data_IF_731525375268
#
_entry.id   IF_731525375268
#
_cell.length_a   1.000
_cell.length_b   1.000
_cell.length_c   1.000
_cell.angle_alpha   90.00
_cell.angle_beta   90.00
_cell.angle_gamma   90.00
#
_symmetry.space_group_name_H-M   'P 1'
#
loop_
_entity.id
_entity.type
_entity.pdbx_description
1 polymer ?
#
# COMPACT_ATOMS: atom_id res chain seq x y z
N UNK A 1 1.38 -10.52 45.85
CA UNK A 1 0.02 -9.65 46.47
C UNK A 1 -0.86 -8.70 45.38
N UNK A 2 -1.77 -8.91 45.31
CA UNK A 2 -2.74 -7.33 44.10
C UNK A 2 -2.23 -6.26 44.91
N UNK A 3 -2.47 -5.36 43.95
CA UNK A 3 -3.37 -4.31 44.64
C UNK A 3 -3.50 -3.62 42.97
N UNK A 4 -4.67 -3.81 42.66
CA UNK A 4 -5.62 -2.88 41.25
C UNK A 4 -5.35 -1.49 42.24
N UNK A 5 -4.92 -0.47 41.19
CA UNK A 5 -5.41 0.79 41.26
C UNK A 5 -5.77 1.33 39.95
N UNK A 6 -7.13 1.48 40.01
CA UNK A 6 -7.99 2.28 38.79
C UNK A 6 -8.05 3.66 38.73
N UNK A 7 -7.47 4.35 37.90
CA UNK A 7 -7.21 5.66 37.68
C UNK A 7 -8.22 5.73 36.70
N UNK A 8 -9.32 7.08 36.98
CA UNK A 8 -10.52 7.33 37.05
C UNK A 8 -9.77 8.19 35.05
N UNK A 9 -9.81 8.58 34.55
CA UNK A 9 -9.68 9.45 33.46
C UNK A 9 -11.22 10.87 33.64
N UNK A 10 -10.72 11.73 34.24
CA UNK A 10 -11.95 13.07 33.89
C UNK A 10 -11.70 13.55 32.52
N UNK A 11 -12.40 13.54 31.38
CA UNK A 11 -11.91 14.52 30.24
C UNK A 11 -12.82 15.52 30.58
N UNK A 12 -12.00 16.45 30.72
CA UNK A 12 -12.83 18.01 31.12
C UNK A 12 -12.56 18.53 29.64
N UNK A 13 -13.82 18.85 29.18
CA UNK A 13 -14.01 19.30 27.82
C UNK A 13 -14.25 20.98 27.91
N UNK A 14 -13.30 21.81 27.79
CA UNK A 14 -13.44 23.15 27.37
C UNK A 14 -13.64 23.48 25.96
N UNK A 15 -14.90 23.76 25.50
CA UNK A 15 -14.72 24.36 24.27
C UNK A 15 -15.03 25.94 24.46
N UNK A 16 -14.28 26.22 23.34
CA UNK A 16 -14.71 27.89 22.85
C UNK A 16 -13.53 28.02 21.85
N UNK A 17 -13.41 27.95 20.09
CA UNK A 17 -12.32 28.74 19.64
C UNK A 17 -10.89 27.95 19.55
N UNK A 18 -10.77 27.17 17.96
CA UNK A 18 -9.54 26.78 17.58
C UNK A 18 -8.60 26.11 18.65
N UNK A 19 -8.56 24.55 17.57
CA UNK A 19 -7.55 23.76 18.00
C UNK A 19 -7.17 23.16 19.43
N UNK A 20 -7.97 22.00 19.71
CA UNK A 20 -7.47 21.24 20.45
C UNK A 20 -6.51 20.11 19.97
N UNK A 21 -4.95 20.52 20.99
CA UNK A 21 -3.87 19.19 21.50
C UNK A 21 -4.09 18.59 22.48
N UNK A 22 -4.41 17.41 21.94
CA UNK A 22 -4.00 16.30 23.38
C UNK A 22 -2.77 15.90 23.48
N UNK A 23 -2.36 16.09 24.49
CA UNK A 23 -1.12 15.97 24.59
C UNK A 23 -0.91 14.30 25.65
N UNK A 24 -0.44 12.77 24.74
CA UNK A 24 -0.73 11.30 25.38
C UNK A 24 0.77 11.39 25.46
N UNK A 25 1.23 11.41 26.73
CA UNK A 25 2.81 11.20 27.47
C UNK A 25 2.70 9.75 27.21
N UNK A 26 3.59 9.04 26.47
CA UNK A 26 3.98 7.74 26.59
C UNK A 26 5.21 7.39 25.78
N UNK A 27 5.78 7.24 27.24
CA UNK A 27 6.95 6.77 27.68
C UNK A 27 7.90 5.53 26.38
N UNK A 28 8.75 6.14 25.57
CA UNK A 28 9.57 5.87 24.82
C UNK A 28 10.76 6.67 24.23
N UNK A 29 11.64 6.46 24.85
CA UNK A 29 13.03 6.93 24.57
C UNK A 29 13.75 7.04 23.67
N UNK A 30 12.95 8.21 23.05
CA UNK A 30 13.91 9.05 21.66
C UNK A 30 12.86 10.19 21.93
N UNK A 31 13.81 11.16 22.23
CA UNK A 31 13.42 12.99 22.42
C UNK A 31 13.35 13.14 20.74
N UNK A 32 11.71 13.27 20.86
CA UNK A 32 11.78 14.04 19.55
C UNK A 32 11.75 16.01 20.46
N UNK A 33 13.04 16.41 19.80
CA UNK A 33 12.72 17.62 20.35
C UNK A 33 11.67 18.75 19.51
N UNK A 34 10.84 18.84 19.49
CA UNK A 34 10.07 19.64 18.94
C UNK A 34 10.14 21.42 19.18
N UNK A 35 10.70 21.81 18.16
CA UNK A 35 10.88 23.06 18.54
C UNK A 35 9.80 24.06 18.69
N UNK A 36 9.53 24.43 19.88
CA UNK A 36 8.40 25.20 20.03
C UNK A 36 9.02 26.67 19.58
N UNK A 37 8.47 27.16 18.30
CA UNK A 37 8.84 28.23 17.52
C UNK A 37 7.57 29.28 18.56
N UNK A 38 7.86 29.45 19.68
CA UNK A 38 7.19 31.28 20.27
C UNK A 38 7.52 32.39 19.73
N UNK A 39 6.96 32.35 18.15
CA UNK A 39 6.77 33.73 17.67
C UNK A 39 6.18 32.89 16.25
N UNK A 40 5.66 33.86 15.73
CA UNK A 40 5.36 33.71 14.57
C UNK A 40 6.29 34.16 13.60
N UNK A 41 6.38 33.00 12.52
CA UNK A 41 7.65 32.87 11.76
C UNK A 41 7.55 34.19 10.61
N UNK A 42 8.48 34.95 11.26
CA UNK A 42 8.47 35.98 10.33
C UNK A 42 8.87 35.44 9.12
N UNK A 43 8.65 36.32 7.66
CA UNK A 43 8.74 36.17 6.55
C UNK A 43 10.05 35.42 6.06
N UNK A 44 11.30 35.76 6.68
CA UNK A 44 12.44 35.01 6.06
C UNK A 44 12.49 33.70 6.58
N UNK A 45 11.94 33.76 8.04
CA UNK A 45 11.74 32.18 8.57
C UNK A 45 11.44 31.05 7.44
N UNK A 46 10.05 31.58 6.77
CA UNK A 46 9.29 30.75 5.88
C UNK A 46 10.22 30.76 4.65
N UNK A 47 10.52 31.59 4.25
CA UNK A 47 11.43 31.63 3.16
C UNK A 47 12.45 30.78 3.37
N UNK A 48 13.23 30.40 4.14
CA UNK A 48 14.63 29.20 4.64
C UNK A 48 14.09 28.31 4.41
N UNK A 49 12.83 27.92 5.72
CA UNK A 49 12.11 26.75 5.38
C UNK A 49 11.78 26.17 4.31
N UNK A 50 11.05 27.06 3.34
CA UNK A 50 10.56 27.02 1.64
C UNK A 50 12.02 26.27 0.95
N UNK A 51 13.11 27.19 1.29
CA UNK A 51 14.27 27.03 0.11
C UNK A 51 14.72 25.28 1.22
N UNK A 52 15.00 25.02 2.33
CA UNK A 52 15.56 23.59 3.03
C UNK A 52 14.61 22.76 2.65
N UNK A 53 13.30 22.54 2.62
CA UNK A 53 12.25 21.84 2.22
C UNK A 53 12.53 21.52 0.62
N UNK A 54 12.76 22.49 0.02
CA UNK A 54 13.08 22.52 -1.74
C UNK A 54 14.35 21.97 -1.92
N UNK A 55 15.08 22.16 -1.38
CA UNK A 55 16.60 21.39 -1.29
C UNK A 55 16.77 19.75 -0.61
N UNK A 56 15.97 19.71 0.39
CA UNK A 56 15.56 18.23 0.55
C UNK A 56 14.12 17.54 0.08
N UNK A 57 13.57 17.67 -0.84
CA UNK A 57 12.68 17.41 -1.94
C UNK A 57 13.72 16.88 -2.93
N UNK A 58 14.30 17.73 -3.37
CA UNK A 58 15.51 17.41 -4.73
C UNK A 58 16.65 16.74 -4.30
N UNK A 59 17.07 16.86 -3.31
CA UNK A 59 18.41 15.55 -2.68
C UNK A 59 17.31 14.29 -2.61
N UNK A 60 16.40 13.70 -2.15
CA UNK A 60 15.37 12.64 -1.71
C UNK A 60 14.76 11.94 -3.30
N UNK A 61 14.48 13.03 -4.03
CA UNK A 61 14.05 12.84 -5.70
C UNK A 61 15.43 11.85 -6.31
N UNK A 62 16.31 12.77 -6.63
CA UNK A 62 17.88 12.16 -6.79
C UNK A 62 18.24 10.75 -6.53
N UNK A 63 18.31 10.50 -4.83
CA UNK A 63 18.09 9.34 -4.17
C UNK A 63 17.10 8.43 -4.29
N UNK A 64 16.18 8.58 -4.85
CA UNK A 64 14.89 7.87 -5.41
C UNK A 64 15.12 7.07 -6.89
N UNK A 65 15.88 7.96 -7.69
CA UNK A 65 16.35 7.89 -8.85
C UNK A 65 17.55 6.69 -9.00
N UNK A 66 18.42 7.32 -8.29
CA UNK A 66 19.65 5.86 -7.64
C UNK A 66 19.06 4.74 -7.18
N UNK A 67 18.38 4.76 -6.52
CA UNK A 67 17.40 3.70 -5.87
C UNK A 67 17.32 2.83 -7.08
N UNK A 68 16.27 3.75 -8.10
CA UNK A 68 15.37 2.68 -9.13
C UNK A 68 16.69 2.25 -10.45
N UNK A 69 17.73 3.03 -10.19
CA UNK A 69 18.82 2.55 -11.18
C UNK A 69 19.51 1.42 -10.75
N UNK A 70 19.91 1.24 -9.46
CA UNK A 70 20.27 0.27 -8.36
C UNK A 70 19.42 -1.04 -8.73
N UNK A 71 18.15 -0.77 -8.77
CA UNK A 71 17.03 -2.26 -8.86
C UNK A 71 16.88 -2.72 -10.07
N UNK A 72 17.13 -1.94 -10.99
CA UNK A 72 17.11 -1.98 -12.65
C UNK A 72 18.59 -3.11 -12.82
N UNK A 73 19.73 -2.09 -12.64
CA UNK A 73 21.14 -3.12 -12.05
C UNK A 73 21.02 -4.39 -11.55
N UNK A 74 20.13 -4.27 -10.11
CA UNK A 74 20.37 -5.72 -9.86
C UNK A 74 19.20 -6.71 -10.15
N UNK A 75 18.02 -6.33 -11.13
CA UNK A 75 17.63 -7.02 -12.03
C UNK A 75 17.92 -7.80 -13.15
N UNK A 76 18.97 -6.44 -14.13
CA UNK A 76 19.68 -7.06 -15.13
C UNK A 76 21.08 -8.22 -14.76
N UNK A 77 21.41 -8.17 -13.59
CA UNK A 77 22.52 -9.39 -12.94
C UNK A 77 21.65 -10.37 -12.63
N UNK A 78 20.35 -10.72 -12.06
CA UNK A 78 19.82 -11.86 -12.02
C UNK A 78 19.01 -12.51 -13.18
N UNK A 79 18.99 -11.91 -14.37
CA UNK A 79 18.94 -12.29 -15.61
C UNK A 79 20.04 -12.83 -16.48
N UNK A 80 21.30 -12.30 -15.80
CA UNK A 80 22.71 -13.07 -16.59
C UNK A 80 23.10 -14.10 -16.36
N UNK A 81 22.73 -14.74 -14.72
CA UNK A 81 23.04 -16.04 -14.04
C UNK A 81 22.29 -17.27 -14.11
N UNK A 82 21.07 -17.16 -14.95
CA UNK A 82 20.35 -18.57 -15.59
C UNK A 82 20.62 -18.80 -16.65
N UNK A 83 21.48 -19.63 -16.75
CA UNK A 83 21.82 -20.63 -17.92
C UNK A 83 21.77 -22.04 -17.50
N UNK A 84 20.55 -22.67 -17.24
CA UNK A 84 20.28 -24.39 -17.46
C UNK A 84 19.72 -24.82 -16.04
N UNK A 85 18.44 -25.20 -15.99
CA UNK A 85 18.08 -26.25 -15.10
C UNK A 85 16.33 -26.00 -15.77
N UNK A 86 15.72 -26.88 -16.80
CA UNK A 86 14.18 -27.33 -16.95
C UNK A 86 14.05 -28.12 -15.98
N UNK A 87 12.96 -27.46 -15.45
CA UNK A 87 11.79 -28.89 -14.97
C UNK A 87 11.04 -27.67 -13.81
N UNK A 88 9.69 -27.70 -14.14
CA UNK A 88 8.66 -27.52 -13.56
C UNK A 88 7.88 -26.17 -13.20
N UNK A 89 7.18 -25.52 -14.32
CA UNK A 89 5.96 -24.71 -14.50
C UNK A 89 5.48 -23.90 -12.87
N UNK A 90 6.49 -23.32 -12.32
CA UNK A 90 5.75 -22.11 -11.54
C UNK A 90 5.35 -21.06 -12.32
N UNK A 91 4.52 -20.30 -12.41
CA UNK A 91 3.99 -18.96 -13.26
C UNK A 91 4.90 -18.01 -12.66
N UNK A 92 5.29 -17.59 -13.58
CA UNK A 92 6.60 -16.43 -13.21
C UNK A 92 5.71 -15.30 -12.70
N UNK A 93 5.82 -14.75 -11.31
CA UNK A 93 5.31 -13.66 -10.92
C UNK A 93 5.20 -12.70 -11.86
N UNK A 94 4.14 -12.00 -12.69
CA UNK A 94 3.89 -10.84 -13.30
C UNK A 94 4.60 -9.97 -12.19
N UNK A 95 5.73 -9.12 -12.84
CA UNK A 95 5.91 -8.04 -12.04
C UNK A 95 4.88 -7.16 -10.90
N UNK A 96 5.52 -6.25 -9.74
CA UNK A 96 4.48 -5.46 -9.59
C UNK A 96 4.31 -4.28 -10.61
N UNK A 97 2.88 -4.33 -10.34
CA UNK A 97 2.16 -3.52 -11.24
C UNK A 97 1.47 -2.27 -10.50
N UNK A 98 1.40 -1.00 -10.98
CA UNK A 98 1.00 0.11 -10.49
C UNK A 98 -0.43 0.40 -11.34
N UNK A 99 -2.05 0.62 -10.19
CA UNK A 99 -2.87 1.45 -11.41
C UNK A 99 -3.40 2.62 -10.49
N UNK A 100 -3.38 3.64 -11.26
CA UNK A 100 -4.08 5.01 -10.24
C UNK A 100 -5.48 4.95 -10.22
N UNK A 101 -6.09 5.85 -9.17
CA UNK A 101 -7.43 5.99 -9.03
C UNK A 101 -8.49 6.21 -10.57
N UNK A 102 -9.48 5.06 -10.79
CA UNK A 102 -10.32 4.85 -11.62
C UNK A 102 -9.44 4.16 -12.92
N UNK A 103 -8.57 3.03 -12.26
CA UNK A 103 -8.34 2.13 -13.14
C UNK A 103 -8.58 0.88 -12.98
N UNK A 104 -9.12 0.10 -14.16
CA UNK A 104 -9.32 -1.40 -13.99
C UNK A 104 -8.06 -2.09 -14.68
N UNK A 105 -7.98 -3.72 -14.37
CA UNK A 105 -7.66 -4.75 -15.02
C UNK A 105 -8.02 -5.76 -14.95
N UNK A 106 -7.76 -6.44 -16.19
CA UNK A 106 -8.24 -7.66 -16.55
C UNK A 106 -7.40 -8.56 -16.12
N UNK A 107 -7.99 -9.53 -15.04
CA UNK A 107 -7.08 -10.65 -14.52
C UNK A 107 -7.22 -12.12 -15.54
N UNK A 108 -7.43 -11.58 -16.58
CA UNK A 108 -7.50 -12.78 -17.54
C UNK A 108 -6.71 -12.44 -18.96
N UNK A 109 -6.09 -11.50 -18.71
CA UNK A 109 -4.96 -10.75 -19.40
C UNK A 109 -3.69 -11.55 -19.05
N UNK A 110 -2.82 -11.64 -20.45
CA UNK A 110 -1.87 -11.98 -20.79
C UNK A 110 -0.89 -10.97 -21.21
N UNK A 111 -0.92 -9.57 -20.66
CA UNK A 111 -0.15 -8.35 -21.45
C UNK A 111 0.52 -8.14 -19.89
N UNK A 112 1.48 -7.80 -19.56
CA UNK A 112 2.38 -7.48 -18.43
C UNK A 112 1.91 -6.73 -17.53
N UNK A 113 1.10 -5.76 -17.71
CA UNK A 113 0.47 -4.65 -17.12
C UNK A 113 -1.23 -4.91 -16.86
N UNK A 114 -2.00 -6.50 -17.43
CA UNK A 114 -2.58 -7.15 -17.11
C UNK A 114 -3.70 -6.74 -17.72
N UNK A 115 -3.75 -6.18 -18.46
CA UNK A 115 -5.00 -5.43 -19.64
C UNK A 115 -5.52 -3.73 -18.38
N UNK A 116 -4.43 -3.48 -18.13
CA UNK A 116 -4.63 -1.73 -17.33
C UNK A 116 -5.32 -0.91 -17.98
N UNK A 117 -6.25 -0.40 -17.83
CA UNK A 117 -7.55 0.41 -18.60
C UNK A 117 -7.99 1.68 -17.71
N UNK A 118 -8.34 2.54 -18.17
CA UNK A 118 -9.00 3.63 -17.79
C UNK A 118 -10.71 3.59 -18.32
N UNK A 119 -11.13 2.60 -18.97
CA UNK A 119 -12.35 2.50 -19.87
C UNK A 119 -13.42 2.00 -18.45
N UNK A 120 -12.94 1.70 -18.03
CA UNK A 120 -13.80 0.45 -17.00
C UNK A 120 -14.38 -0.45 -16.89
N UNK A 121 -13.51 -1.14 -17.86
CA UNK A 121 -14.32 -2.20 -18.76
C UNK A 121 -12.67 -3.59 -17.58
N UNK A 122 -13.11 -4.07 -16.81
CA UNK A 122 -12.04 -5.32 -16.01
C UNK A 122 -12.64 -5.76 -14.74
N UNK A 123 -12.01 -6.91 -14.72
CA UNK A 123 -12.12 -7.99 -13.75
C UNK A 123 -12.31 -7.22 -11.92
N UNK A 124 -10.91 -6.49 -11.81
CA UNK A 124 -10.81 -5.35 -10.59
C UNK A 124 -10.08 -4.61 -11.22
N UNK A 125 -11.24 -3.28 -10.37
CA UNK A 125 -11.20 -1.75 -10.30
C UNK A 125 -10.83 -1.20 -8.95
N UNK A 126 -9.84 -0.49 -9.28
CA UNK A 126 -9.21 1.11 -8.46
C UNK A 126 -10.18 2.31 -8.32
N UNK A 127 -11.23 2.49 -7.74
CA UNK A 127 -12.09 4.15 -7.62
C UNK A 127 -12.00 4.73 -6.46
N UNK A 128 -11.25 5.09 -5.77
CA UNK A 128 -10.94 5.15 -3.86
C UNK A 128 -11.29 3.71 -3.49
N UNK A 129 -11.99 2.89 -3.53
CA UNK A 129 -11.91 1.60 -3.17
C UNK A 129 -12.14 0.50 -4.20
N UNK A 130 -11.18 -0.26 -3.72
CA UNK A 130 -11.48 -1.66 -4.25
C UNK A 130 -12.12 -2.52 -5.04
N UNK A 131 -12.47 -2.53 -6.37
CA UNK A 131 -14.12 -3.10 -6.42
C UNK A 131 -13.61 -4.65 -7.81
N UNK A 132 -14.57 -5.62 -7.51
CA UNK A 132 -14.43 -6.68 -8.52
C UNK A 132 -15.66 -7.80 -7.49
N UNK A 133 -15.94 -8.41 -8.23
CA UNK A 133 -17.40 -9.54 -7.95
C UNK A 133 -17.20 -10.41 -6.78
N UNK A 134 -15.74 -10.74 -6.37
CA UNK A 134 -16.06 -11.50 -5.46
C UNK A 134 -14.13 -11.59 -4.86
N UNK A 135 -14.08 -10.19 -3.84
CA UNK A 135 -12.99 -10.36 -3.46
C UNK A 135 -13.29 -10.72 -1.71
N UNK A 136 -12.15 -11.88 -1.05
CA UNK A 136 -11.95 -11.70 0.06
C UNK A 136 -10.38 -11.66 0.43
N UNK A 137 -9.80 -10.93 1.94
CA UNK A 137 -9.06 -10.58 2.19
C UNK A 137 -8.68 -11.45 3.33
N UNK A 138 -7.13 -11.70 3.19
CA UNK A 138 -6.50 -12.90 3.91
C UNK A 138 -5.14 -11.90 4.50
N UNK A 139 -4.76 -12.51 5.61
CA UNK A 139 -3.39 -11.90 6.33
C UNK A 139 -2.65 -13.25 5.45
N UNK A 140 -2.37 -13.84 5.65
CA UNK A 140 -1.30 -14.90 4.79
C UNK A 140 -1.45 -15.02 3.39
N UNK A 141 -0.38 -15.55 2.27
CA UNK A 141 -0.72 -15.66 0.77
C UNK A 141 -1.19 -17.41 0.58
N UNK A 142 -2.56 -17.22 0.22
CA UNK A 142 -3.66 -18.55 -0.02
C UNK A 142 -3.02 -19.03 -0.88
N UNK A 143 -3.36 -19.90 -1.14
CA UNK A 143 -3.24 -21.41 -2.40
C UNK A 143 -4.71 -21.39 -2.94
N UNK A 144 -5.17 -21.94 -4.09
CA UNK A 144 -5.97 -21.73 -4.30
C UNK A 144 -6.95 -22.64 -3.55
N UNK A 145 -6.85 -23.64 -3.07
CA UNK A 145 -8.04 -24.29 -1.86
C UNK A 145 -8.35 -23.43 -0.86
N UNK A 146 -7.22 -22.24 -0.49
CA UNK A 146 -7.22 -21.59 0.52
C UNK A 146 -8.36 -20.41 0.08
N UNK A 147 -8.57 -19.45 -1.43
CA UNK A 147 -9.10 -19.12 -2.11
C UNK A 147 -10.59 -20.03 -2.31
N UNK A 148 -10.86 -21.25 -2.52
CA UNK A 148 -11.99 -21.52 -2.73
C UNK A 148 -13.13 -21.93 -1.50
N UNK A 149 -12.18 -21.80 -0.43
CA UNK A 149 -12.54 -22.09 1.01
C UNK A 149 -13.34 -21.37 1.72
N UNK A 150 -13.17 -19.74 0.69
CA UNK A 150 -13.68 -18.82 1.26
C UNK A 150 -15.52 -18.42 0.93
N UNK A 151 -15.47 -18.08 2.39
CA UNK A 151 -17.61 -18.34 2.12
C UNK A 151 -17.85 -16.85 2.42
N UNK A 152 -16.75 -15.99 2.84
CA UNK A 152 -17.30 -14.35 2.96
C UNK A 152 -16.76 -13.63 2.03
N UNK A 153 -17.54 -12.55 1.29
CA UNK A 153 -17.27 -12.76 -0.56
C UNK A 153 -17.87 -10.34 -0.30
N UNK A 154 -17.13 -9.67 -0.14
CA UNK A 154 -17.43 -8.34 -1.02
C UNK A 154 -16.90 -7.92 -2.18
N UNK A 155 -17.89 -7.44 -2.56
CA UNK A 155 -17.93 -6.91 -4.11
C UNK A 155 -17.20 -5.62 -4.10
N UNK A 156 -16.70 -5.08 -3.48
CA UNK A 156 -16.06 -3.75 -3.26
C UNK A 156 -15.11 -3.62 -1.58
N UNK A 157 -14.29 -2.93 -1.60
CA UNK A 157 -13.43 -2.53 -0.54
C UNK A 157 -12.68 -1.46 -0.24
N UNK A 158 -13.80 -0.47 0.65
CA UNK A 158 -13.57 0.43 0.91
C UNK A 158 -12.04 1.21 1.73
N UNK A 159 -11.70 0.60 2.35
CA UNK A 159 -10.93 0.71 3.69
C UNK A 159 -9.49 0.47 2.70
N UNK A 160 -8.82 0.77 1.55
CA UNK A 160 -8.14 0.26 0.64
C UNK A 160 -6.62 0.75 1.35
N UNK A 161 -6.48 1.51 2.21
CA UNK A 161 -5.37 1.49 3.01
C UNK A 161 -4.88 0.12 4.25
N UNK A 162 -6.15 -0.60 4.48
CA UNK A 162 -6.22 -1.48 5.47
C UNK A 162 -5.72 -3.01 4.48
N UNK A 163 -5.63 -2.66 3.29
CA UNK A 163 -5.49 -3.98 2.52
C UNK A 163 -3.68 -3.75 2.28
N UNK A 164 -3.15 -2.62 2.73
CA UNK A 164 -1.40 -2.43 2.72
C UNK A 164 -1.01 -4.37 3.08
N UNK A 165 -0.26 -4.77 2.71
CA UNK A 165 0.41 -6.16 3.10
C UNK A 165 -0.40 -6.98 2.94
N UNK A 166 -1.61 -7.22 2.58
CA UNK A 166 -2.77 -8.24 2.72
C UNK A 166 -2.86 -8.48 1.32
N UNK A 167 -3.39 -10.08 1.51
CA UNK A 167 -3.92 -10.67 0.29
C UNK A 167 -4.87 -10.56 -0.07
N UNK A 168 -5.84 -10.90 -1.57
CA UNK A 168 -6.52 -10.73 -1.73
C UNK A 168 -7.41 -11.17 -2.62
N UNK A 169 -8.25 -12.76 -2.37
CA UNK A 169 -8.29 -13.78 -3.17
C UNK A 169 -9.20 -13.07 -4.06
N UNK A 170 -9.70 -13.05 -5.74
CA UNK A 170 -9.95 -12.13 -6.53
C UNK A 170 -10.68 -13.53 -7.49
N UNK A 171 -11.74 -13.57 -7.83
CA UNK A 171 -12.33 -14.55 -9.19
C UNK A 171 -12.44 -13.36 -10.53
N UNK A 172 -12.06 -13.90 -11.33
CA UNK A 172 -12.33 -13.12 -12.63
C UNK A 172 -13.30 -13.49 -13.27
N UNK A 173 -13.76 -12.61 -14.10
CA UNK A 173 -14.92 -12.98 -15.15
C UNK A 173 -14.61 -14.42 -15.89
N UNK A 174 -13.70 -14.89 -16.16
CA UNK A 174 -13.86 -16.32 -16.66
C UNK A 174 -13.79 -17.51 -15.23
N UNK A 175 -14.47 -17.02 -14.49
CA UNK A 175 -14.04 -18.01 -13.16
C UNK A 175 -12.64 -18.14 -12.72
N UNK A 176 -11.52 -17.44 -12.98
CA UNK A 176 -10.02 -18.47 -12.73
C UNK A 176 -10.16 -17.59 -11.42
N UNK A 177 -9.58 -18.00 -10.32
CA UNK A 177 -8.76 -17.29 -8.94
C UNK A 177 -7.56 -16.40 -9.13
N UNK A 178 -7.55 -16.01 -8.87
CA UNK A 178 -6.08 -14.71 -8.49
C UNK A 178 -5.82 -14.52 -7.42
N UNK A 179 -4.52 -14.49 -6.94
CA UNK A 179 -4.30 -13.62 -5.29
C UNK A 179 -3.63 -12.09 -6.31
N UNK A 180 -4.04 -11.58 -5.54
CA UNK A 180 -3.83 -9.94 -5.59
C UNK A 180 -2.90 -9.59 -3.96
N UNK A 181 -1.57 -9.26 -4.10
CA UNK A 181 -0.88 -9.01 -3.13
C UNK A 181 -0.29 -7.42 -2.72
N UNK A 182 -1.45 -6.76 -2.21
CA UNK A 182 -1.07 -5.01 -1.87
C UNK A 182 -0.11 -4.72 -1.51
N UNK A 183 1.07 -4.25 -2.54
CA UNK A 183 2.81 -3.76 -2.07
C UNK A 183 2.59 -2.49 -1.16
N UNK A 184 1.55 -1.35 -2.14
CA UNK A 184 1.49 -0.17 -1.64
C UNK A 184 -0.58 0.73 -2.00
N UNK A 185 -0.32 1.43 -0.69
CA UNK A 185 -1.82 1.69 -1.44
C UNK A 185 -1.97 2.72 -0.99
N UNK A 186 -2.88 4.32 -1.30
CA UNK A 186 -3.03 5.59 -1.60
C UNK A 186 -4.05 6.14 -2.29
N UNK A 187 -4.96 7.14 -1.57
CA UNK A 187 -5.45 7.58 -2.22
C UNK A 187 -5.56 7.69 -4.29
N UNK A 188 -4.42 8.26 -4.48
CA UNK A 188 -3.85 8.00 -5.74
C UNK A 188 -3.57 6.98 -6.69
N UNK A 189 -2.89 6.09 -6.31
CA UNK A 189 -2.58 4.83 -7.08
C UNK A 189 -2.49 3.98 -5.77
N UNK A 190 -3.00 2.91 -6.41
CA UNK A 190 -2.23 1.16 -5.96
C UNK A 190 -1.56 0.56 -6.18
N UNK A 191 -0.59 -0.15 -5.53
CA UNK A 191 0.87 -1.22 -6.05
C UNK A 191 0.14 -2.63 -5.97
N UNK A 192 0.38 -3.70 -6.83
CA UNK A 192 -0.21 -5.11 -6.93
C UNK A 192 0.91 -6.30 -7.30
N UNK A 193 1.08 -7.09 -6.66
CA UNK A 193 1.74 -8.03 -6.92
C UNK A 193 0.05 -9.54 -7.23
N UNK A 194 0.04 -10.19 -8.61
CA UNK A 194 -0.86 -10.80 -9.02
C UNK A 194 -0.07 -11.80 -8.96
N UNK A 195 -1.02 -13.07 -8.92
CA UNK A 195 -0.17 -14.38 -9.12
C UNK A 195 -1.69 -15.00 -9.61
N UNK A 196 -1.66 -16.13 -10.51
CA UNK A 196 -2.89 -17.09 -11.25
C UNK A 196 -2.43 -17.82 -10.14
N UNK A 197 -3.97 -18.48 -9.27
CA UNK A 197 -3.87 -19.96 -9.06
C UNK A 197 -4.24 -20.94 -9.85
N UNK A 198 -2.83 -21.45 -9.64
CA UNK A 198 -3.44 -23.21 -10.61
C UNK A 198 -3.46 -24.19 -9.45
N UNK A 199 -3.90 -25.16 -10.73
CA UNK A 199 -4.66 -26.58 -9.72
C UNK A 199 -3.70 -27.47 -10.40
#
# INVERSE_FOLDING_TARGET
MSSDSSTSLRVAWIGAGAVVLAAVIGLFTGTVEVPVLSGSPTSSDLQTQVADLTAAKSTLEAENKALREQINELAAQQAGSETSAETDSAAAPAGEITINNYTCIDLDSEETNWGANEDGDGDLCYADYLQGDRLSVLDDAPTLDTCEAQTQFSDSIHEVEKLLRRYVCVTSDADRLVSVYVTDASPEAMSLEITRLES
#
